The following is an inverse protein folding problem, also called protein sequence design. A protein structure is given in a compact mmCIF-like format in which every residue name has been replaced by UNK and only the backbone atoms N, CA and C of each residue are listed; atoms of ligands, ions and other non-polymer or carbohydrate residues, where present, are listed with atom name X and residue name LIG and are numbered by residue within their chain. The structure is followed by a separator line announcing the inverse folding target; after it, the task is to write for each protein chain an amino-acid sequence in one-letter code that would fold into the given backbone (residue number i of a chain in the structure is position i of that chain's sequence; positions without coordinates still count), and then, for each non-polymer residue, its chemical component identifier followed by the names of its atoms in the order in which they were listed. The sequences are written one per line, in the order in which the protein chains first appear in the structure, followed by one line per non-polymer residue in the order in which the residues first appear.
data_IF_900549111582
#
_entry.id   IF_900549111582
#
_cell.length_a   1.000
_cell.length_b   1.000
_cell.length_c   1.000
_cell.angle_alpha   90.00
_cell.angle_beta   90.00
_cell.angle_gamma   90.00
#
_symmetry.space_group_name_H-M   'P 1'
#
loop_
_entity.id
_entity.type
_entity.pdbx_description
1 polymer ?
#
# COMPACT_ATOMS: atom_id res chain seq x y z
N UNK A 1 -13.52 -26.68 -2.90
CA UNK A 1 -13.30 -27.14 -1.03
C UNK A 1 -13.76 -28.36 -1.52
N UNK A 2 -13.10 -29.17 -0.65
CA UNK A 2 -13.92 -30.40 -1.06
C UNK A 2 -13.03 -31.56 0.16
N UNK A 3 -13.70 -32.60 0.68
CA UNK A 3 -13.16 -33.60 1.66
C UNK A 3 -13.51 -33.52 2.79
N UNK A 4 -12.70 -33.82 3.99
CA UNK A 4 -12.82 -33.81 5.55
C UNK A 4 -13.64 -32.52 5.82
N UNK A 5 -12.40 -31.45 5.81
CA UNK A 5 -12.73 -30.08 6.15
C UNK A 5 -13.77 -29.64 6.09
N UNK A 6 -14.05 -30.04 4.41
CA UNK A 6 -15.77 -29.60 4.14
C UNK A 6 -16.84 -30.54 5.23
N UNK A 7 -16.76 -31.74 4.81
CA UNK A 7 -17.96 -32.64 5.56
C UNK A 7 -17.93 -32.17 7.51
N UNK A 8 -17.10 -32.21 8.08
CA UNK A 8 -16.74 -31.40 9.32
C UNK A 8 -17.66 -29.98 9.59
N UNK A 9 -17.10 -28.99 8.74
CA UNK A 9 -17.71 -27.24 8.92
C UNK A 9 -18.97 -27.89 8.58
N UNK A 10 -20.31 -29.28 7.74
CA UNK A 10 -21.26 -29.10 7.58
C UNK A 10 -22.54 -29.27 8.86
N UNK A 11 -21.54 -30.18 9.52
CA UNK A 11 -21.36 -30.98 10.58
C UNK A 11 -23.07 -30.35 11.54
N UNK A 12 -22.77 -28.99 11.43
CA UNK A 12 -23.94 -28.09 12.41
C UNK A 12 -24.72 -27.04 11.67
N UNK A 13 -24.88 -27.76 10.27
CA UNK A 13 -25.63 -27.16 9.63
C UNK A 13 -27.17 -28.17 9.07
N UNK A 14 -28.22 -27.73 8.70
CA UNK A 14 -29.51 -28.91 8.57
C UNK A 14 -28.45 -29.68 7.84
N UNK A 15 -29.56 -31.14 7.91
CA UNK A 15 -29.10 -32.40 6.77
C UNK A 15 -29.16 -32.04 5.65
N UNK A 16 -29.80 -31.86 5.14
CA UNK A 16 -29.73 -31.40 3.43
C UNK A 16 -28.36 -30.44 3.11
N UNK A 17 -27.58 -29.87 3.67
CA UNK A 17 -26.50 -29.58 3.56
C UNK A 17 -25.16 -30.32 3.46
N UNK A 18 -25.16 -31.76 4.31
CA UNK A 18 -24.54 -32.67 4.24
C UNK A 18 -24.90 -33.36 3.32
N UNK A 19 -24.83 -33.10 2.07
CA UNK A 19 -25.22 -33.40 0.77
C UNK A 19 -24.24 -32.92 -0.43
N UNK A 20 -23.16 -31.99 0.16
CA UNK A 20 -22.37 -30.95 -0.44
C UNK A 20 -21.55 -31.59 -0.48
N UNK A 21 -20.87 -31.75 -1.51
CA UNK A 21 -19.73 -32.50 -1.69
C UNK A 21 -18.45 -31.28 -2.10
N UNK A 22 -18.97 -30.70 -2.64
CA UNK A 22 -17.73 -29.57 -3.53
C UNK A 22 -18.74 -28.10 -3.20
N UNK A 23 -17.60 -27.07 -2.38
CA UNK A 23 -18.48 -25.77 -2.41
C UNK A 23 -17.29 -24.85 -2.85
N UNK A 24 -17.58 -23.67 -3.42
CA UNK A 24 -16.55 -22.35 -4.05
C UNK A 24 -17.01 -21.63 -3.68
N UNK A 25 -15.90 -20.12 -3.61
CA UNK A 25 -15.90 -18.74 -3.68
C UNK A 25 -15.15 -18.41 -4.20
N UNK A 26 -16.26 -16.90 -4.89
CA UNK A 26 -15.54 -16.63 -5.88
C UNK A 26 -15.43 -14.95 -5.36
N UNK A 27 -14.47 -14.22 -5.74
CA UNK A 27 -13.83 -12.74 -4.90
C UNK A 27 -13.74 -11.76 -6.55
N UNK A 28 -14.26 -10.77 -6.49
CA UNK A 28 -14.59 -9.69 -7.59
C UNK A 28 -14.30 -8.78 -7.05
N UNK A 29 -13.52 -7.37 -7.67
CA UNK A 29 -13.54 -6.33 -7.97
C UNK A 29 -13.73 -5.74 -8.88
N UNK A 30 -14.08 -4.51 -8.68
CA UNK A 30 -14.70 -3.48 -9.66
C UNK A 30 -13.29 -2.85 -10.23
N UNK A 31 -12.97 -2.98 -11.79
CA UNK A 31 -12.24 -2.35 -12.48
C UNK A 31 -12.79 -0.88 -12.92
N UNK A 32 -12.01 0.29 -12.22
CA UNK A 32 -12.48 1.69 -12.39
C UNK A 32 -11.14 2.08 -11.96
N UNK A 33 -11.55 3.33 -12.86
CA UNK A 33 -10.26 4.79 -12.62
C UNK A 33 -10.33 6.16 -11.02
N UNK A 34 -12.13 5.41 -11.11
CA UNK A 34 -12.26 5.99 -10.05
C UNK A 34 -12.12 5.45 -8.31
N UNK A 35 -12.34 5.87 -7.01
CA UNK A 35 -12.06 4.98 -5.75
C UNK A 35 -13.52 3.54 -5.91
N UNK A 36 -13.37 2.71 -5.64
CA UNK A 36 -14.16 1.56 -6.11
C UNK A 36 -15.28 1.81 -4.48
N UNK A 37 -16.46 0.96 -5.10
CA UNK A 37 -17.85 0.90 -4.43
C UNK A 37 -17.21 -0.07 -3.13
N UNK A 38 -17.91 0.37 -2.13
CA UNK A 38 -17.93 -0.87 -1.22
C UNK A 38 -18.32 -2.34 -1.79
N UNK A 39 -17.46 -3.37 -1.52
CA UNK A 39 -17.86 -4.90 -2.03
C UNK A 39 -18.80 -5.58 -0.71
N UNK A 40 -19.70 -6.43 -1.28
CA UNK A 40 -20.36 -7.22 -0.21
C UNK A 40 -20.17 -8.70 -0.78
N UNK A 41 -20.67 -9.35 0.46
CA UNK A 41 -21.17 -10.55 0.24
C UNK A 41 -22.80 -10.95 -0.48
N UNK A 42 -22.49 -12.16 -0.80
CA UNK A 42 -23.50 -12.75 -2.12
C UNK A 42 -23.63 -14.38 -1.97
N UNK A 43 -25.15 -14.44 -1.92
CA UNK A 43 -25.17 -16.18 -1.61
C UNK A 43 -26.41 -16.00 -2.48
N UNK A 44 -26.12 -16.70 -3.43
CA UNK A 44 -26.87 -16.62 -5.12
C UNK A 44 -27.51 -15.41 -5.45
N UNK A 45 -28.09 -14.53 -4.07
CA UNK A 45 -28.24 -13.12 -4.33
C UNK A 45 -27.54 -12.05 -3.17
N UNK A 46 -27.27 -10.42 -3.53
CA UNK A 46 -26.73 -10.23 -2.62
C UNK A 46 -27.22 -10.24 -1.23
N UNK A 47 -26.29 -9.96 -0.29
CA UNK A 47 -27.06 -9.69 1.08
C UNK A 47 -27.58 -8.31 1.38
N UNK A 48 -26.64 -7.64 1.14
CA UNK A 48 -26.15 -6.09 1.72
C UNK A 48 -25.49 -6.06 3.10
N UNK A 49 -24.57 -7.02 3.12
CA UNK A 49 -23.77 -6.88 4.05
C UNK A 49 -22.58 -6.61 3.58
N UNK A 50 -21.64 -5.61 3.86
CA UNK A 50 -20.61 -5.00 3.51
C UNK A 50 -18.89 -6.13 3.79
N UNK A 51 -18.11 -6.29 2.97
CA UNK A 51 -17.05 -6.79 3.48
C UNK A 51 -15.96 -6.16 4.36
N UNK A 52 -16.62 -4.63 4.68
CA UNK A 52 -15.28 -3.48 4.78
C UNK A 52 -14.20 -3.72 3.85
N UNK A 53 -14.20 -4.28 2.41
CA UNK A 53 -13.32 -3.45 1.80
C UNK A 53 -14.19 -3.43 0.47
N UNK A 54 -13.58 -3.23 -0.78
CA UNK A 54 -14.22 -3.28 -2.25
C UNK A 54 -14.47 -4.16 -3.12
N UNK A 55 -13.41 -5.32 -1.89
CA UNK A 55 -14.10 -6.60 -3.12
C UNK A 55 -15.13 -7.33 -1.93
N UNK A 56 -15.86 -7.97 -3.43
CA UNK A 56 -17.09 -8.63 -2.72
C UNK A 56 -16.83 -10.43 -3.45
N UNK A 57 -17.55 -10.94 -2.06
CA UNK A 57 -16.90 -11.95 -1.79
C UNK A 57 -18.49 -13.21 -2.22
N UNK A 58 -18.84 -13.93 -3.49
CA UNK A 58 -19.71 -14.61 -3.90
C UNK A 58 -19.57 -16.23 -3.20
N UNK A 59 -20.32 -16.79 -2.90
CA UNK A 59 -20.00 -18.20 -2.47
C UNK A 59 -21.57 -18.58 -1.42
N UNK A 60 -21.39 -19.85 -1.72
CA UNK A 60 -22.73 -20.84 -1.45
C UNK A 60 -23.23 -20.60 0.65
N UNK A 61 -22.73 -19.27 1.57
CA UNK A 61 -22.57 -19.24 2.55
C UNK A 61 -24.03 -19.68 3.07
N UNK A 62 -24.13 -20.00 3.61
CA UNK A 62 -25.49 -20.36 5.05
C UNK A 62 -26.02 -18.98 5.78
N UNK A 63 -27.05 -18.79 5.20
CA UNK A 63 -27.55 -17.41 5.39
C UNK A 63 -28.79 -17.56 6.32
N UNK A 64 -29.77 -16.32 6.96
CA UNK A 64 -30.51 -16.96 7.62
C UNK A 64 -31.89 -16.84 6.87
N UNK A 65 -33.20 -16.91 6.93
CA UNK A 65 -34.13 -17.58 6.17
C UNK A 65 -34.53 -16.10 4.97
N UNK A 66 -34.11 -14.39 5.26
CA UNK A 66 -34.58 -13.53 4.77
C UNK A 66 -32.87 -13.36 3.46
N UNK A 67 -32.18 -14.06 3.92
CA UNK A 67 -30.56 -13.88 3.26
C UNK A 67 -30.15 -12.37 3.13
N UNK A 68 -30.38 -11.74 4.33
CA UNK A 68 -29.68 -10.64 4.07
C UNK A 68 -28.39 -10.68 4.95
N UNK A 69 -28.30 -11.67 5.71
CA UNK A 69 -27.16 -11.57 6.84
C UNK A 69 -26.47 -13.06 7.03
N UNK A 70 -25.20 -13.23 7.20
CA UNK A 70 -24.79 -14.09 6.95
C UNK A 70 -23.56 -14.27 8.25
N UNK A 71 -23.78 -15.77 8.96
CA UNK A 71 -23.45 -15.49 10.34
C UNK A 71 -21.82 -16.04 10.32
N UNK A 72 -20.69 -15.43 10.23
CA UNK A 72 -19.41 -16.00 9.78
C UNK A 72 -19.14 -16.51 11.39
N UNK A 73 -19.72 -16.83 12.27
CA UNK A 73 -19.53 -17.59 13.66
C UNK A 73 -19.79 -19.25 13.80
N UNK A 74 -20.03 -19.34 12.08
CA UNK A 74 -20.79 -20.66 11.51
C UNK A 74 -19.71 -21.88 11.09
N UNK A 75 -19.08 -22.98 11.31
CA UNK A 75 -17.54 -23.32 11.21
C UNK A 75 -17.51 -23.22 9.23
N UNK A 76 -18.67 -23.46 8.73
CA UNK A 76 -19.05 -23.75 7.27
C UNK A 76 -18.92 -22.39 6.58
N UNK A 77 -19.13 -21.27 6.99
CA UNK A 77 -19.29 -19.60 6.42
C UNK A 77 -17.48 -19.64 6.91
N UNK A 78 -17.18 -19.41 8.00
CA UNK A 78 -15.94 -18.99 8.64
C UNK A 78 -14.75 -20.28 7.24
N UNK A 79 -15.07 -20.98 7.13
CA UNK A 79 -14.42 -22.29 5.96
C UNK A 79 -14.19 -21.58 4.76
N UNK A 80 -15.59 -21.18 4.28
CA UNK A 80 -15.52 -20.59 3.38
C UNK A 80 -15.07 -18.80 2.78
N UNK A 81 -14.83 -18.16 3.91
CA UNK A 81 -14.40 -17.19 4.32
C UNK A 81 -13.10 -17.03 4.00
N UNK A 82 -12.38 -18.37 4.47
CA UNK A 82 -10.75 -18.28 4.88
C UNK A 82 -10.54 -18.92 3.42
N UNK A 83 -11.29 -19.22 2.59
CA UNK A 83 -10.85 -19.74 1.44
C UNK A 83 -10.73 -18.32 0.34
N UNK A 84 -11.73 -17.77 0.78
CA UNK A 84 -11.79 -16.33 -0.11
C UNK A 84 -10.44 -15.35 -0.04
N UNK A 85 -10.40 -15.25 1.65
CA UNK A 85 -9.15 -15.19 1.67
C UNK A 85 -8.20 -15.25 1.28
N UNK A 86 -7.67 -16.29 1.25
CA UNK A 86 -6.66 -17.20 0.46
C UNK A 86 -6.88 -16.83 -0.84
N UNK A 87 -8.02 -16.83 -1.61
CA UNK A 87 -7.57 -16.51 -3.23
C UNK A 87 -7.21 -15.44 -3.26
N UNK A 88 -7.64 -14.47 -2.66
CA UNK A 88 -7.11 -12.73 -2.19
C UNK A 88 -5.41 -12.79 -2.16
N UNK A 89 -5.30 -13.76 -1.24
CA UNK A 89 -3.38 -13.67 -1.16
C UNK A 89 -3.08 -14.39 -2.38
N UNK A 90 -3.48 -15.34 -2.74
CA UNK A 90 -2.90 -16.07 -4.36
C UNK A 90 -3.02 -14.48 -5.29
N UNK A 91 -3.81 -14.38 -5.50
CA UNK A 91 -4.49 -13.31 -6.51
C UNK A 91 -3.03 -12.08 -6.30
N UNK A 92 -2.89 -11.56 -5.22
CA UNK A 92 -2.29 -10.43 -4.67
C UNK A 92 -0.50 -10.60 -4.45
N UNK A 93 -0.17 -12.28 -4.57
CA UNK A 93 1.08 -12.75 -5.10
C UNK A 93 1.12 -12.77 -6.47
N UNK A 94 0.40 -13.31 -7.57
CA UNK A 94 0.30 -13.52 -8.57
C UNK A 94 0.70 -12.13 -9.70
N UNK A 95 -0.06 -11.09 -9.00
CA UNK A 95 -0.11 -9.59 -9.15
C UNK A 95 1.03 -9.12 -9.39
N UNK A 96 1.67 -9.52 -7.61
CA UNK A 96 3.22 -9.10 -7.30
C UNK A 96 4.37 -9.38 -8.59
N UNK A 97 4.16 -10.84 -9.20
CA UNK A 97 5.07 -11.11 -9.77
C UNK A 97 5.01 -11.15 -10.74
N UNK A 98 3.66 -10.68 -11.75
CA UNK A 98 3.43 -10.90 -13.25
C UNK A 98 2.40 -9.57 -13.39
N UNK A 99 1.91 -8.64 -12.92
CA UNK A 99 0.86 -7.68 -12.78
C UNK A 99 1.62 -6.56 -13.69
N UNK A 100 0.91 -6.13 -14.30
CA UNK A 100 1.32 -4.51 -14.75
C UNK A 100 0.96 -3.06 -14.12
N UNK A 101 1.56 -2.06 -14.52
CA UNK A 101 1.19 -1.23 -13.70
C UNK A 101 -0.21 -0.72 -13.36
N UNK A 102 -1.03 -1.39 -14.31
CA UNK A 102 -2.74 -1.01 -14.38
C UNK A 102 -3.49 -1.81 -13.22
N UNK A 103 -2.88 -3.34 -12.79
CA UNK A 103 -2.71 -3.95 -11.58
C UNK A 103 -2.32 -3.47 -10.59
N UNK A 104 -2.12 -2.58 -10.73
CA UNK A 104 -1.63 -1.60 -9.11
C UNK A 104 -2.38 -1.43 -8.13
N UNK A 105 -3.86 -0.87 -8.71
CA UNK A 105 -4.70 -0.24 -8.62
C UNK A 105 -5.82 -1.59 -7.96
N UNK A 106 -5.62 -2.45 -8.40
CA UNK A 106 -6.19 -3.60 -7.96
C UNK A 106 -5.94 -4.10 -6.29
N UNK A 107 -4.47 -3.86 -6.67
CA UNK A 107 -3.75 -4.66 -5.23
C UNK A 107 -4.00 -3.77 -3.93
N UNK A 108 -3.81 -2.25 -4.19
CA UNK A 108 -4.60 -1.21 -3.45
C UNK A 108 -5.74 -1.29 -2.66
N UNK A 109 -6.61 -1.62 -4.36
CA UNK A 109 -8.07 -1.87 -3.41
C UNK A 109 -8.08 -3.08 -2.99
N UNK A 110 -7.62 -4.29 -3.33
CA UNK A 110 -7.70 -5.45 -2.34
C UNK A 110 -7.44 -5.79 -1.01
N UNK A 111 -5.96 -4.73 -0.47
CA UNK A 111 -5.47 -4.21 0.21
C UNK A 111 -6.50 -2.93 1.40
N UNK A 112 -7.49 -2.69 0.56
CA UNK A 112 -8.04 -1.34 1.30
C UNK A 112 -9.14 -1.72 2.26
N UNK A 113 -9.06 -0.95 3.66
CA UNK A 113 -9.65 -1.63 4.38
C UNK A 113 -10.76 -0.28 5.07
N UNK A 114 -11.93 -0.05 4.68
CA UNK A 114 -12.61 0.67 5.28
C UNK A 114 -13.41 0.42 6.51
N UNK A 115 -13.37 -0.77 6.85
CA UNK A 115 -13.86 -1.37 8.17
C UNK A 115 -13.06 -2.37 9.05
N UNK A 116 -12.58 -2.13 10.00
CA UNK A 116 -11.25 -2.79 10.69
C UNK A 116 -11.66 -4.08 11.63
N UNK A 117 -13.25 -3.61 11.69
CA UNK A 117 -14.10 -4.66 12.42
C UNK A 117 -14.71 -6.00 11.49
N UNK A 118 -13.96 -5.31 10.41
CA UNK A 118 -14.46 -6.83 9.43
C UNK A 118 -13.97 -8.17 9.65
N UNK A 119 -14.89 -9.19 9.79
CA UNK A 119 -14.24 -10.19 9.84
C UNK A 119 -13.26 -11.22 7.99
N UNK A 120 -13.17 -10.16 7.05
CA UNK A 120 -12.55 -10.58 5.62
C UNK A 120 -11.43 -9.58 6.09
N UNK A 121 -11.45 -8.71 6.79
CA UNK A 121 -9.78 -7.93 6.88
C UNK A 121 -9.41 -8.56 8.17
N UNK A 122 -9.94 -9.12 9.24
CA UNK A 122 -9.08 -9.50 10.08
C UNK A 122 -8.63 -10.66 9.63
N UNK A 123 -8.84 -11.59 9.04
CA UNK A 123 -8.77 -13.27 8.32
C UNK A 123 -7.83 -12.86 7.26
N UNK A 124 -7.72 -11.99 6.72
CA UNK A 124 -6.75 -10.93 5.52
C UNK A 124 -5.22 -11.10 6.58
N UNK A 125 -5.43 -10.12 7.33
CA UNK A 125 -4.45 -9.62 8.18
C UNK A 125 -3.53 -10.81 8.99
N UNK A 126 -4.77 -12.09 9.01
CA UNK A 126 -3.85 -13.11 9.89
C UNK A 126 -2.73 -13.93 8.76
N UNK A 127 -3.69 -14.33 7.36
CA UNK A 127 -3.41 -15.23 6.18
C UNK A 127 -2.11 -14.64 5.84
N UNK A 128 -1.67 -12.86 5.72
CA UNK A 128 -0.75 -12.15 5.65
C UNK A 128 0.61 -12.87 6.71
N UNK A 129 -0.04 -12.42 8.19
CA UNK A 129 1.19 -12.81 8.85
C UNK A 129 1.49 -14.24 8.93
N UNK A 130 0.78 -15.69 8.50
CA UNK A 130 0.75 -16.79 8.69
C UNK A 130 1.91 -17.14 7.96
N UNK A 131 1.70 -16.39 6.23
CA UNK A 131 2.81 -16.49 5.33
C UNK A 131 4.28 -15.69 5.37
N UNK A 132 4.50 -15.21 6.34
CA UNK A 132 5.65 -14.39 6.24
C UNK A 132 5.67 -12.97 5.88
N UNK A 133 4.65 -12.59 5.43
CA UNK A 133 4.54 -11.61 4.69
C UNK A 133 3.31 -10.35 5.15
N UNK A 134 3.51 -9.85 6.09
CA UNK A 134 2.92 -8.88 6.93
C UNK A 134 2.83 -7.77 5.98
N UNK A 135 1.21 -7.13 6.59
CA UNK A 135 0.76 -5.65 5.81
C UNK A 135 2.31 -4.91 5.50
N UNK A 136 2.95 -4.44 6.40
CA UNK A 136 4.02 -3.37 6.43
C UNK A 136 5.01 -4.49 5.40
N UNK A 137 5.43 -4.92 5.19
CA UNK A 137 6.58 -5.30 4.27
C UNK A 137 6.12 -5.95 3.67
N UNK A 138 4.91 -6.09 3.07
CA UNK A 138 4.00 -6.70 1.81
C UNK A 138 4.04 -5.64 0.59
N UNK A 139 4.93 -6.07 -0.64
CA UNK A 139 5.02 -5.49 -1.83
C UNK A 139 3.79 -5.15 -2.44
N UNK A 140 3.16 -3.60 -2.60
CA UNK A 140 1.70 -4.16 -2.86
C UNK A 140 1.55 -2.79 -3.81
N UNK A 141 2.57 -2.02 -3.88
CA UNK A 141 2.57 -0.41 -4.61
C UNK A 141 3.34 -0.72 -5.85
N UNK A 142 2.68 0.09 -6.65
CA UNK A 142 3.23 0.18 -8.05
C UNK A 142 4.08 1.31 -8.39
N UNK A 143 5.33 1.16 -9.09
CA UNK A 143 6.30 3.12 -9.15
C UNK A 143 6.09 2.53 -10.95
N UNK A 144 5.59 3.68 -11.77
CA UNK A 144 5.92 3.55 -12.98
C UNK A 144 7.34 4.44 -13.27
N UNK A 145 8.46 4.73 -12.25
CA UNK A 145 9.62 4.94 -12.69
C UNK A 145 10.83 3.83 -12.81
N UNK A 146 11.23 3.25 -14.17
CA UNK A 146 11.99 2.69 -14.94
C UNK A 146 13.40 2.21 -14.31
N UNK A 147 13.94 3.09 -13.46
CA UNK A 147 15.03 3.00 -12.34
C UNK A 147 14.76 2.17 -11.19
N UNK A 148 13.59 2.18 -10.68
CA UNK A 148 13.26 2.04 -9.47
C UNK A 148 12.40 0.25 -9.58
N UNK A 149 12.01 0.20 -10.97
CA UNK A 149 11.94 -0.87 -11.63
C UNK A 149 12.61 -1.79 -11.73
N UNK A 150 13.79 -1.23 -12.02
CA UNK A 150 14.97 -1.77 -12.44
C UNK A 150 16.13 -2.58 -11.00
N UNK A 151 15.51 -1.39 -9.87
CA UNK A 151 16.44 -1.91 -8.81
C UNK A 151 15.59 -2.65 -7.43
N UNK A 152 14.42 -2.42 -7.78
CA UNK A 152 13.39 -3.18 -6.99
C UNK A 152 13.45 -4.89 -7.69
N UNK A 153 13.88 -5.37 -8.71
CA UNK A 153 14.02 -6.68 -9.46
C UNK A 153 12.50 -7.21 -10.08
N UNK A 154 11.33 -5.94 -9.34
CA UNK A 154 9.82 -6.25 -10.10
C UNK A 154 9.37 -4.47 -9.56
N UNK A 155 8.10 -3.87 -10.02
CA UNK A 155 7.63 -2.76 -10.38
C UNK A 155 7.00 -2.61 -8.42
N UNK A 156 6.90 -3.17 -7.88
CA UNK A 156 6.18 -3.40 -6.51
C UNK A 156 7.33 -2.95 -5.00
N UNK A 157 7.00 -2.71 -4.17
CA UNK A 157 7.46 -1.73 -3.49
C UNK A 157 6.52 -2.37 -2.26
N UNK A 158 7.29 -2.29 -0.93
CA UNK A 158 6.56 -2.36 0.34
C UNK A 158 5.95 -1.59 0.89
N UNK A 159 4.43 -1.39 1.60
CA UNK A 159 3.93 0.00 2.20
C UNK A 159 4.51 1.02 3.40
N UNK A 160 5.52 -0.33 4.28
CA UNK A 160 6.30 0.73 5.02
C UNK A 160 7.52 1.51 4.28
N UNK A 161 7.64 1.31 2.66
CA UNK A 161 9.09 2.46 2.19
C UNK A 161 8.11 3.71 1.55
N UNK A 162 6.61 3.61 1.49
CA UNK A 162 6.18 4.89 0.78
C UNK A 162 5.99 6.26 1.25
N UNK A 163 6.29 7.21 1.05
CA UNK A 163 6.14 8.52 1.99
C UNK A 163 5.77 9.29 0.86
N UNK A 164 4.50 10.36 1.37
CA UNK A 164 4.03 11.41 0.81
C UNK A 164 4.66 12.65 0.52
N UNK A 165 5.29 13.19 -0.68
CA UNK A 165 6.49 14.05 -0.42
C UNK A 165 4.91 15.27 -0.11
N UNK A 166 5.02 16.29 0.76
CA UNK A 166 3.97 17.42 0.91
C UNK A 166 3.83 18.43 -0.45
N UNK A 167 2.72 18.45 -0.29
CA UNK A 167 1.84 19.23 -1.50
C UNK A 167 3.39 20.66 -1.21
N UNK A 168 3.22 21.26 -2.41
CA UNK A 168 4.35 22.26 -2.76
C UNK A 168 3.65 23.46 -3.12
N UNK A 169 3.87 24.49 -2.90
CA UNK A 169 2.87 26.28 -3.38
C UNK A 169 4.05 26.47 -4.98
N UNK A 170 5.07 25.58 -5.25
CA UNK A 170 5.32 26.03 -6.67
C UNK A 170 5.57 24.81 -7.11
N UNK A 171 5.74 24.32 -8.28
CA UNK A 171 6.04 22.76 -8.79
C UNK A 171 7.27 22.42 -8.61
N UNK A 172 8.38 21.20 -7.91
CA UNK A 172 9.49 20.96 -7.69
C UNK A 172 9.65 20.53 -8.80
N UNK A 173 10.79 20.72 -9.47
CA UNK A 173 11.50 20.13 -10.52
C UNK A 173 12.88 19.51 -9.74
N UNK A 174 13.39 19.44 -8.46
CA UNK A 174 14.43 18.78 -7.71
C UNK A 174 14.08 17.30 -6.90
N UNK A 175 13.27 17.67 -5.99
CA UNK A 175 12.44 16.98 -5.12
C UNK A 175 11.19 16.09 -6.06
N UNK A 176 11.28 15.80 -7.28
CA UNK A 176 10.63 15.20 -8.04
C UNK A 176 11.02 13.59 -7.37
N UNK A 177 9.54 13.06 -7.40
CA UNK A 177 9.73 11.30 -7.28
C UNK A 177 10.65 10.61 -8.08
N UNK A 178 11.16 10.64 -9.35
CA UNK A 178 12.10 9.94 -9.73
C UNK A 178 13.71 10.10 -9.31
N UNK A 179 14.00 11.87 -9.37
CA UNK A 179 15.34 11.67 -8.38
C UNK A 179 15.23 10.89 -7.05
N UNK A 180 14.43 11.54 -5.77
CA UNK A 180 13.76 10.90 -4.73
C UNK A 180 14.72 9.38 -4.83
N UNK A 181 13.37 8.68 -5.89
CA UNK A 181 13.73 7.30 -5.85
C UNK A 181 15.26 6.84 -6.07
N UNK A 182 15.69 7.44 -6.51
CA UNK A 182 17.23 7.17 -7.31
C UNK A 182 17.86 7.49 -6.04
N UNK A 183 18.17 7.75 -5.29
CA UNK A 183 19.05 8.14 -4.02
C UNK A 183 18.53 7.27 -2.96
N UNK A 184 17.36 6.27 -3.53
CA UNK A 184 16.73 5.62 -2.09
C UNK A 184 15.49 6.39 -1.26
N UNK A 185 15.47 7.09 -1.56
CA UNK A 185 14.24 8.12 -0.76
C UNK A 185 12.94 7.57 -1.16
N UNK A 186 12.13 7.64 -0.16
CA UNK A 186 10.95 6.86 -0.34
C UNK A 186 10.16 7.33 -1.54
N UNK A 187 8.97 6.25 -2.41
CA UNK A 187 8.14 6.30 -2.73
C UNK A 187 7.06 7.49 -2.80
N UNK A 188 6.63 8.49 -3.63
CA UNK A 188 5.69 9.19 -3.58
C UNK A 188 4.92 9.12 -4.14
N UNK A 189 3.52 8.64 -3.36
CA UNK A 189 2.38 8.86 -3.84
C UNK A 189 1.83 9.07 -4.63
N UNK A 190 2.16 9.99 -4.78
CA UNK A 190 1.84 10.84 -6.49
C UNK A 190 1.78 10.16 -8.00
N UNK A 191 2.87 9.09 -7.98
CA UNK A 191 2.86 8.22 -8.95
C UNK A 191 2.03 6.71 -8.69
N UNK A 192 1.84 6.90 -7.53
CA UNK A 192 1.33 4.90 -6.68
C UNK A 192 -0.05 5.19 -6.76
N UNK A 193 -1.06 6.42 -6.71
CA UNK A 193 -2.30 6.16 -6.34
C UNK A 193 -3.28 6.29 -7.40
N UNK A 194 -2.96 7.28 -8.57
CA UNK A 194 -3.96 7.41 -9.37
C UNK A 194 -5.83 7.46 -9.02
N UNK A 195 -5.84 8.20 -7.80
CA UNK A 195 -7.27 8.32 -7.14
C UNK A 195 -7.45 7.32 -6.24
N UNK A 196 -6.91 6.77 -5.56
CA UNK A 196 -6.85 6.18 -4.46
C UNK A 196 -6.05 6.01 -3.23
N UNK A 197 -5.78 7.78 -2.58
CA UNK A 197 -4.96 8.39 -1.76
C UNK A 197 -5.81 7.94 -0.70
N UNK A 198 -7.01 7.55 -0.66
CA UNK A 198 -7.76 7.40 0.56
C UNK A 198 -7.34 5.65 1.21
N UNK A 199 -7.00 5.06 0.02
CA UNK A 199 -7.15 3.53 0.41
C UNK A 199 -5.54 3.26 0.86
N UNK A 200 -4.82 4.03 -0.60
CA UNK A 200 -3.46 4.07 0.40
C UNK A 200 -2.76 4.28 2.16
N UNK A 201 -4.01 5.34 2.34
CA UNK A 201 -4.02 6.00 3.65
C UNK A 201 -4.54 4.73 4.64
N UNK A 202 -5.84 4.35 4.19
CA UNK A 202 -6.32 3.46 5.05
C UNK A 202 -4.87 1.82 5.01
N UNK A 203 -4.92 1.68 4.22
CA UNK A 203 -3.69 0.74 4.47
C UNK A 203 -2.38 0.84 5.37
N UNK A 204 -1.73 1.84 4.82
CA UNK A 204 -0.62 2.56 5.73
C UNK A 204 -0.89 2.56 6.98
N UNK A 205 -2.44 3.11 7.49
CA UNK A 205 -2.88 3.43 9.12
C UNK A 205 -3.11 2.17 9.35
N UNK A 206 -3.64 0.87 8.50
CA UNK A 206 -3.55 -0.83 9.06
C UNK A 206 -2.54 -1.20 9.36
N UNK A 207 -1.17 -0.87 8.27
CA UNK A 207 0.27 -1.56 8.70
C UNK A 207 0.77 -0.81 10.21
N UNK A 208 0.82 0.64 10.20
CA UNK A 208 1.07 1.23 11.62
C UNK A 208 2.55 1.77 11.07
N UNK A 209 2.13 2.32 9.66
CA UNK A 209 3.12 3.02 8.69
C UNK A 209 2.54 4.35 8.69
N UNK A 210 3.54 5.45 8.67
CA UNK A 210 3.01 6.75 8.27
C UNK A 210 3.27 6.83 6.47
N UNK A 211 2.65 7.48 5.92
CA UNK A 211 2.95 8.34 4.61
C UNK A 211 3.64 9.49 4.79
N UNK A 212 3.37 10.14 5.88
CA UNK A 212 4.27 11.63 6.36
C UNK A 212 5.62 11.15 6.60
N UNK A 213 6.49 11.38 6.06
CA UNK A 213 8.01 11.67 6.06
C UNK A 213 8.43 12.09 7.42
N UNK A 214 9.50 11.26 8.37
CA UNK A 214 9.95 11.84 9.24
C UNK A 214 11.36 12.96 8.93
N UNK A 215 11.44 14.19 10.10
CA UNK A 215 12.05 15.16 9.75
C UNK A 215 14.15 14.13 9.00
N UNK A 216 14.21 13.29 10.02
CA UNK A 216 15.39 12.61 9.74
C UNK A 216 15.32 11.91 8.43
N UNK A 217 14.33 11.45 7.90
CA UNK A 217 14.26 10.93 6.13
C UNK A 217 13.94 12.14 5.31
N UNK A 218 13.69 13.53 5.84
CA UNK A 218 13.77 14.45 4.94
C UNK A 218 15.02 14.86 4.88
N UNK A 219 15.88 14.76 5.91
CA UNK A 219 17.14 15.54 5.96
C UNK A 219 18.09 14.36 5.17
N UNK A 220 17.86 13.13 5.09
CA UNK A 220 18.86 11.97 4.27
C UNK A 220 18.29 12.59 3.02
N UNK A 221 16.96 12.64 2.62
CA UNK A 221 16.94 13.41 1.18
C UNK A 221 17.28 14.47 0.53
N UNK A 222 17.18 15.15 1.50
CA UNK A 222 17.96 16.23 1.21
C UNK A 222 19.70 16.42 0.78
N UNK A 223 20.18 15.58 1.95
CA UNK A 223 21.74 15.51 1.83
C UNK A 223 22.11 14.64 0.50
N UNK A 224 21.39 13.31 0.19
CA UNK A 224 21.58 12.27 -0.95
C UNK A 224 21.42 13.04 -2.14
N UNK A 225 19.99 13.79 -2.68
CA UNK A 225 20.07 14.64 -3.43
C UNK A 225 20.59 15.86 -3.80
N UNK A 226 21.75 16.65 -2.48
CA UNK A 226 22.33 17.38 -3.24
C UNK A 226 23.98 16.59 -3.48
N UNK A 227 23.87 15.37 -2.92
CA UNK A 227 25.64 14.19 -3.21
C UNK A 227 24.92 13.95 -4.51
N UNK A 228 23.93 13.76 -5.16
CA UNK A 228 23.64 13.60 -6.59
C UNK A 228 23.87 14.53 -8.14
N UNK A 229 23.91 15.37 -7.09
CA UNK A 229 23.51 17.19 -8.03
C UNK A 229 25.20 17.50 -8.39
N UNK A 230 25.81 17.53 -9.98
CA UNK A 230 27.31 18.09 -10.29
C UNK A 230 27.54 19.04 -9.04
N UNK A 231 29.12 18.71 -8.12
CA UNK A 231 30.10 19.59 -8.07
C UNK A 231 30.98 19.95 -9.10
N UNK A 232 31.73 19.35 -9.49
CA UNK A 232 32.48 19.83 -9.97
C UNK A 232 32.52 20.83 -10.99
N UNK A 233 31.65 20.87 -12.08
CA UNK A 233 31.21 21.98 -12.62
C UNK A 233 29.27 22.18 -12.02
N UNK A 234 29.20 23.41 -11.26
CA UNK A 234 27.76 23.35 -10.78
C UNK A 234 26.77 24.40 -11.60
N UNK A 235 25.76 23.40 -12.14
CA UNK A 235 24.69 24.42 -12.69
C UNK A 235 24.23 25.37 -11.80
N UNK A 236 24.50 26.21 -11.84
CA UNK A 236 23.71 27.60 -10.58
C UNK A 236 21.95 27.68 -10.46
N UNK A 237 21.79 27.48 -11.27
CA UNK A 237 20.22 27.21 -11.85
C UNK A 237 19.75 26.03 -11.37
N UNK A 238 20.31 24.95 -11.18
CA UNK A 238 20.06 23.57 -10.88
C UNK A 238 20.08 24.38 -9.22
N UNK A 239 21.25 24.09 -8.56
CA UNK A 239 22.06 24.56 -7.13
C UNK A 239 20.94 25.82 -6.48
N UNK A 240 20.39 26.66 -7.17
CA UNK A 240 19.76 27.42 -6.49
C UNK A 240 18.06 26.95 -6.67
N UNK A 241 17.93 26.50 -7.43
CA UNK A 241 16.20 25.50 -7.44
C UNK A 241 16.48 24.55 -6.71
N UNK A 242 17.56 24.04 -6.07
CA UNK A 242 17.80 22.85 -5.41
C UNK A 242 17.48 23.78 -3.42
N UNK A 243 18.17 24.59 -3.45
CA UNK A 243 18.19 25.49 -2.21
C UNK A 243 16.66 26.14 -2.08
N UNK A 244 16.09 26.43 -3.13
CA UNK A 244 14.49 27.15 -2.93
C UNK A 244 13.86 25.75 -2.56
N UNK A 245 13.73 24.68 -3.09
CA UNK A 245 12.82 23.29 -2.52
C UNK A 245 13.23 22.90 -0.90
N UNK A 246 14.67 22.75 -1.34
CA UNK A 246 15.12 23.03 0.37
C UNK A 246 14.22 23.56 1.35
N UNK A 247 13.99 25.40 1.12
CA UNK A 247 13.14 26.54 1.71
C UNK A 247 12.01 26.26 2.15
N UNK A 248 11.42 25.42 1.04
CA UNK A 248 9.67 25.23 0.95
C UNK A 248 9.56 23.94 2.01
N UNK A 249 10.28 22.96 1.37
CA UNK A 249 10.27 22.04 2.65
C UNK A 249 10.11 22.51 3.58
N UNK A 250 11.69 23.05 4.52
CA UNK A 250 11.58 23.71 5.67
C UNK A 250 10.42 24.56 6.19
N UNK A 251 9.63 25.10 5.39
CA UNK A 251 8.35 26.25 6.23
C UNK A 251 7.48 24.77 6.12
N UNK A 252 7.01 24.01 5.10
CA UNK A 252 5.78 23.23 5.50
C UNK A 252 5.95 22.31 5.93
N UNK A 253 7.20 21.47 6.79
CA UNK A 253 7.25 20.40 7.57
C UNK A 253 8.42 20.71 9.32
N UNK A 254 8.58 22.38 9.26
CA UNK A 254 8.98 22.73 10.45
C UNK A 254 10.42 22.26 10.80
N UNK A 255 11.38 21.74 9.92
CA UNK A 255 11.99 20.58 10.73
C UNK A 255 13.15 21.61 10.50
N UNK A 256 13.57 23.13 11.04
CA UNK A 256 14.86 23.57 11.04
C UNK A 256 15.91 23.11 11.73
N UNK A 257 15.65 22.56 13.19
CA UNK A 257 16.55 21.56 13.85
C UNK A 257 17.35 20.74 12.64
N UNK A 258 16.83 20.07 12.02
CA UNK A 258 17.33 18.87 11.71
C UNK A 258 18.16 18.92 10.49
N UNK A 259 17.82 20.15 10.08
CA UNK A 259 18.85 21.04 8.29
C UNK A 259 20.35 21.66 9.46
N UNK A 260 20.42 21.96 10.60
CA UNK A 260 21.59 22.19 11.01
C UNK A 260 22.87 21.31 10.90
N UNK A 261 22.34 19.92 10.76
CA UNK A 261 23.41 19.06 11.00
C UNK A 261 23.06 18.33 9.52
N UNK A 262 22.25 18.72 8.47
CA UNK A 262 22.26 18.46 6.90
C UNK A 262 23.42 19.11 6.55
N UNK A 263 24.08 17.96 5.62
CA UNK A 263 25.21 18.44 4.68
C UNK A 263 24.55 18.89 3.05
N UNK A 264 24.27 19.71 3.22
CA UNK A 264 23.52 20.20 1.92
C UNK A 264 24.15 21.58 1.15
N UNK A 265 25.08 22.24 2.29
CA UNK A 265 25.94 23.63 1.41
C UNK A 265 26.46 23.11 0.43
N UNK A 266 27.20 23.44 -0.80
CA UNK A 266 28.12 23.48 -1.38
C UNK A 266 29.16 24.77 -1.23
N UNK A 267 30.23 24.20 -0.77
CA UNK A 267 31.55 25.48 -0.61
C UNK A 267 31.68 25.46 -1.68
N UNK A 268 32.88 26.88 -2.24
CA UNK A 268 33.89 26.65 -2.80
C UNK A 268 34.76 26.03 -3.34
N UNK A 269 35.22 24.94 -2.19
CA UNK A 269 35.93 23.96 -2.59
C UNK A 269 35.07 22.72 -3.07
N UNK A 270 34.13 22.61 -3.75
CA UNK A 270 32.97 21.92 -4.08
C UNK A 270 32.61 20.79 -3.47
N UNK A 271 32.82 20.89 -1.84
CA UNK A 271 32.64 20.18 -0.72
C UNK A 271 30.77 20.15 -0.12
N UNK A 272 30.11 19.10 0.10
CA UNK A 272 28.78 19.08 1.39
C UNK A 272 29.41 19.79 2.39
N UNK A 273 28.62 20.41 3.09
CA UNK A 273 28.81 21.02 4.54
C UNK A 273 27.53 20.94 5.45
N UNK A 274 27.81 20.85 6.33
CA UNK A 274 26.11 21.15 7.24
C UNK A 274 26.54 22.69 7.30
N UNK A 275 25.34 23.24 8.14
CA UNK A 275 25.00 24.83 8.22
C UNK A 275 25.42 24.90 9.77
N UNK A 276 25.71 24.10 10.65
CA UNK A 276 26.47 24.54 11.97
C UNK A 276 28.07 24.32 11.90
N UNK A 277 28.43 23.40 10.22
CA UNK A 277 30.16 23.47 9.91
C UNK A 277 29.93 21.86 10.40
N UNK A 278 31.21 21.51 9.56
CA UNK A 278 31.63 19.80 10.53
C UNK A 278 32.38 20.94 11.57
N UNK A 279 31.65 19.84 12.85
CA UNK A 279 32.22 20.37 13.73
C UNK A 279 34.01 19.71 13.90
N UNK A 280 34.31 20.27 14.72
CA UNK A 280 35.81 19.69 14.50
C UNK A 280 36.21 18.78 15.04
#
# INVERSE_FOLDING_TARGET
ITGEELNLSLQELPRKWHEIKRAGVTIALERTVQEPLPGFYSIYLPTGQETGSPVSVNGPFYGNLSRTNINFSKNYNHLLLRKAVKLMVEMLNYISETGSSEDGTAVLDMLDCRDTSSILIQLLDKELEDLGAPLPDFKAVYTEIPEVAKLAGHELVPISSIRILPESKQPRHIFIPSRLTQVGGCFPASIIAQNRDNALSRIAERAGSSLTPQDAEIVAWIEKVAESLPKSDPNIDEWNTYYREVSDLNEILRFQNALRTCRFLLTEDQRLVAADGDGP
#
